data_IF_456385329359
#
_entry.id   IF_456385329359
#
_cell.length_a   1.000
_cell.length_b   1.000
_cell.length_c   1.000
_cell.angle_alpha   90.00
_cell.angle_beta   90.00
_cell.angle_gamma   90.00
#
_symmetry.space_group_name_H-M   'P 1'
#
loop_
_entity.id
_entity.type
_entity.pdbx_description
1 polymer ?
#
# COMPACT_ATOMS: atom_id res chain seq x y z
N UNK A 1 15.55 -18.30 -12.04
CA UNK A 1 15.81 -17.39 -10.97
C UNK A 1 15.55 -17.56 -9.90
N UNK A 2 16.33 -17.08 -8.73
CA UNK A 2 15.87 -17.28 -7.53
C UNK A 2 14.77 -16.29 -7.24
N UNK A 3 14.01 -17.02 -6.31
CA UNK A 3 11.99 -16.56 -6.55
C UNK A 3 12.53 -15.27 -5.79
N UNK A 4 13.57 -15.16 -4.81
CA UNK A 4 13.85 -13.97 -4.31
C UNK A 4 14.60 -13.08 -4.74
N UNK A 5 15.39 -13.04 -5.71
CA UNK A 5 15.92 -12.06 -6.25
C UNK A 5 15.40 -10.43 -6.82
N UNK A 6 14.05 -11.33 -7.21
CA UNK A 6 12.99 -9.94 -8.06
C UNK A 6 12.12 -9.33 -6.27
N UNK A 7 12.16 -9.91 -5.62
CA UNK A 7 11.34 -9.47 -4.24
C UNK A 7 12.17 -8.66 -3.68
N UNK A 8 13.74 -8.80 -3.61
CA UNK A 8 14.52 -7.86 -3.14
C UNK A 8 14.42 -6.92 -3.79
N UNK A 9 14.68 -7.30 -5.43
CA UNK A 9 15.07 -5.75 -5.98
C UNK A 9 14.00 -4.93 -5.80
N UNK A 10 12.72 -5.21 -5.55
CA UNK A 10 11.53 -4.47 -5.63
C UNK A 10 11.59 -3.65 -3.78
N UNK A 11 11.74 -4.15 -3.49
CA UNK A 11 12.01 -3.90 -1.82
C UNK A 11 13.32 -3.01 -1.86
N UNK A 12 14.08 -3.38 -2.60
CA UNK A 12 15.23 -2.04 -2.63
C UNK A 12 14.84 -0.87 -3.01
N UNK A 13 14.34 -0.92 -4.59
CA UNK A 13 13.19 0.00 -4.95
C UNK A 13 12.41 0.68 -4.34
N UNK A 14 11.77 0.18 -3.39
CA UNK A 14 10.71 1.21 -2.76
C UNK A 14 11.52 1.67 -1.42
N UNK A 15 12.87 1.17 -0.45
CA UNK A 15 13.53 1.68 0.22
C UNK A 15 14.24 3.08 -0.65
N UNK A 16 14.49 3.37 -1.82
CA UNK A 16 15.39 4.19 -2.25
C UNK A 16 13.97 5.65 -3.36
N UNK A 17 13.23 5.02 -2.74
CA UNK A 17 12.09 6.11 -3.82
C UNK A 17 11.78 7.60 -2.67
N UNK A 18 12.00 7.40 -1.25
CA UNK A 18 11.80 8.80 -0.34
C UNK A 18 13.44 9.86 -0.76
N UNK A 19 14.15 9.36 -1.22
CA UNK A 19 15.57 10.02 -1.63
C UNK A 19 15.68 10.29 -2.80
N UNK A 20 14.42 9.90 -4.14
CA UNK A 20 14.61 9.59 -5.63
C UNK A 20 13.83 11.04 -5.28
N UNK A 21 12.64 10.94 -4.40
CA UNK A 21 11.47 11.43 -5.39
C UNK A 21 11.18 13.22 -4.70
N UNK A 22 11.17 13.89 -5.74
CA UNK A 22 10.79 15.41 -4.84
C UNK A 22 9.45 15.23 -3.84
N UNK A 23 9.54 16.25 -3.30
CA UNK A 23 8.67 16.06 -1.81
C UNK A 23 7.19 16.20 -2.29
N UNK A 24 6.89 17.14 -3.30
CA UNK A 24 5.57 17.33 -4.11
C UNK A 24 5.68 15.30 -4.73
N UNK A 25 6.31 15.05 -5.36
CA UNK A 25 5.69 13.84 -5.77
C UNK A 25 6.29 12.60 -4.88
N UNK A 26 6.61 12.92 -3.60
CA UNK A 26 6.85 11.74 -2.77
C UNK A 26 4.91 12.07 -1.94
N UNK A 27 4.67 13.46 -1.60
CA UNK A 27 2.99 13.37 -1.50
C UNK A 27 2.36 12.89 -2.20
N UNK A 28 2.18 13.05 -3.49
CA UNK A 28 1.48 12.46 -4.22
C UNK A 28 1.73 11.02 -4.28
N UNK A 29 2.82 10.43 -4.20
CA UNK A 29 2.86 8.82 -3.67
C UNK A 29 2.33 8.28 -2.35
N UNK A 30 2.42 8.94 -1.69
CA UNK A 30 1.40 8.79 -0.20
C UNK A 30 0.38 9.18 -0.24
N UNK A 31 -0.29 9.55 -1.08
CA UNK A 31 -1.75 9.87 -1.45
C UNK A 31 -2.33 9.20 -1.89
N UNK A 32 -1.30 8.35 -3.04
CA UNK A 32 -2.28 7.60 -3.94
C UNK A 32 -2.16 6.03 -3.47
N UNK A 33 -1.37 5.83 -2.54
CA UNK A 33 -0.95 4.80 -1.48
C UNK A 33 -2.36 4.99 -0.22
N UNK A 34 -2.72 6.06 0.29
CA UNK A 34 -3.55 5.87 0.92
C UNK A 34 -5.33 5.56 0.61
N UNK A 35 -5.32 6.16 -0.66
CA UNK A 35 -6.61 5.54 -0.91
C UNK A 35 -6.69 4.09 -1.84
N UNK A 36 -5.83 3.08 -2.12
CA UNK A 36 -5.63 1.83 -2.15
C UNK A 36 -5.75 1.08 -0.96
N UNK A 37 -5.64 1.72 0.23
CA UNK A 37 -5.66 0.85 1.69
C UNK A 37 -7.21 0.62 1.91
N UNK A 38 -7.91 1.39 1.45
CA UNK A 38 -9.52 0.94 1.49
C UNK A 38 -10.13 -0.26 0.70
N UNK A 39 -10.88 -1.18 1.11
CA UNK A 39 -11.85 -1.95 0.83
C UNK A 39 -12.91 -1.32 0.68
N UNK A 40 -13.31 -1.17 -0.70
CA UNK A 40 -14.78 -0.96 -0.30
C UNK A 40 -15.45 -1.63 0.04
N UNK A 41 -16.09 -0.67 1.07
CA UNK A 41 -17.18 -2.10 1.85
C UNK A 41 -18.62 -2.35 0.86
N UNK A 42 -18.49 -3.15 0.02
CA UNK A 42 -19.72 -3.35 -1.05
C UNK A 42 -20.64 -5.07 -0.88
N UNK A 43 -19.73 -5.51 0.16
CA UNK A 43 -20.27 -7.46 0.21
C UNK A 43 -20.57 -7.57 1.68
N UNK A 44 -21.31 -6.35 2.36
CA UNK A 44 -22.34 -6.65 3.57
C UNK A 44 -23.74 -7.53 3.12
N UNK A 45 -23.53 -8.26 2.15
CA UNK A 45 -24.78 -9.16 2.25
C UNK A 45 -24.60 -10.64 2.86
N UNK A 46 -25.53 -10.71 4.41
CA UNK A 46 -25.07 -11.58 4.62
C UNK A 46 -25.62 -13.51 4.17
N UNK A 47 -25.42 -13.55 2.82
CA UNK A 47 -25.76 -15.00 1.98
C UNK A 47 -24.74 -15.27 0.71
N UNK A 48 -23.53 -13.91 1.07
CA UNK A 48 -22.40 -13.82 -0.56
C UNK A 48 -21.36 -15.43 -0.08
N UNK A 49 -21.37 -15.49 -1.12
CA UNK A 49 -20.66 -17.18 -1.36
C UNK A 49 -18.93 -16.37 -1.51
N UNK A 50 -18.05 -17.52 -1.23
CA UNK A 50 -16.88 -17.17 -0.77
C UNK A 50 -16.05 -16.24 -2.71
N UNK A 51 -16.14 -14.88 -2.17
CA UNK A 51 -15.81 -14.69 -3.60
C UNK A 51 -14.43 -15.01 -3.62
N UNK A 52 -14.05 -15.90 -4.66
CA UNK A 52 -12.55 -15.95 -5.07
C UNK A 52 -12.32 -14.60 -5.18
N UNK A 53 -10.97 -14.43 -4.88
CA UNK A 53 -10.39 -13.30 -4.76
C UNK A 53 -10.08 -12.81 -3.70
N UNK A 54 -11.51 -12.25 -2.62
CA UNK A 54 -11.23 -11.74 -1.54
C UNK A 54 -10.13 -11.97 -0.64
N UNK A 55 -9.50 -12.79 -0.25
CA UNK A 55 -8.27 -13.01 -0.06
C UNK A 55 -6.95 -12.76 -0.63
N UNK A 56 -6.84 -12.18 -1.97
CA UNK A 56 -6.10 -11.98 -2.73
C UNK A 56 -5.97 -10.09 -2.65
N UNK A 57 -6.99 -9.84 -2.43
CA UNK A 57 -7.22 -8.23 -2.34
C UNK A 57 -6.92 -7.90 -0.98
N UNK A 58 -7.72 -8.39 -0.21
CA UNK A 58 -6.94 -8.69 1.14
C UNK A 58 -5.46 -8.20 1.40
N UNK A 59 -4.89 -9.21 0.71
CA UNK A 59 -3.15 -8.95 0.90
C UNK A 59 -2.63 -8.19 0.46
N UNK A 60 -3.36 -7.70 -0.84
CA UNK A 60 -2.73 -6.16 -1.75
C UNK A 60 -3.10 -5.52 -1.08
N UNK A 61 -3.97 -4.65 -0.10
CA UNK A 61 -4.66 -3.82 0.55
C UNK A 61 -3.67 -3.63 1.56
N UNK A 62 -3.26 -4.88 2.57
CA UNK A 62 -2.46 -4.87 3.53
C UNK A 62 -0.97 -4.82 2.94
N UNK A 63 -0.28 -5.34 1.70
CA UNK A 63 1.00 -4.66 1.28
C UNK A 63 1.08 -3.40 1.03
N UNK A 64 0.20 -2.48 0.86
CA UNK A 64 0.12 -1.49 0.13
C UNK A 64 0.19 -0.59 1.44
N UNK A 65 -0.81 -1.32 2.71
CA UNK A 65 -0.19 -0.12 3.73
C UNK A 65 0.84 -0.53 4.19
N UNK A 66 2.25 -1.83 4.23
CA UNK A 66 3.16 -1.76 4.55
C UNK A 66 4.06 -1.38 3.72
N UNK A 67 3.68 -1.01 2.59
CA UNK A 67 4.76 0.01 2.06
C UNK A 67 4.47 1.26 2.30
N UNK A 68 3.42 1.69 2.54
CA UNK A 68 3.41 3.60 3.46
C UNK A 68 3.80 3.51 4.70
N UNK A 69 3.91 2.59 5.52
CA UNK A 69 4.56 2.88 6.52
C UNK A 69 6.00 2.37 6.39
N UNK A 70 6.98 1.83 5.68
CA UNK A 70 8.23 2.50 5.30
C UNK A 70 8.68 2.87 4.37
N UNK A 71 7.53 3.77 3.91
CA UNK A 71 7.63 5.25 2.93
C UNK A 71 7.55 6.81 3.71
N UNK A 72 7.07 6.14 5.20
CA UNK A 72 7.23 6.81 6.17
C UNK A 72 6.11 7.98 5.97
N UNK A 73 5.10 7.58 5.32
CA UNK A 73 3.89 8.42 4.44
C UNK A 73 2.66 8.56 5.41
N UNK A 74 3.73 9.53 6.92
CA UNK A 74 2.59 9.80 7.63
C UNK A 74 1.60 10.64 7.00
N UNK A 75 0.37 10.37 7.67
CA UNK A 75 -0.83 11.15 7.55
C UNK A 75 -0.09 12.61 8.33
N UNK A 76 -0.48 13.72 7.36
CA UNK A 76 -0.64 14.73 7.67
C UNK A 76 -1.41 15.59 9.27
N UNK A 77 -2.71 14.52 9.28
CA UNK A 77 -3.48 14.80 10.36
C UNK A 77 -3.12 14.56 11.69
N UNK A 78 -1.82 13.78 11.78
CA UNK A 78 -1.01 13.78 13.43
C UNK A 78 -0.14 14.87 13.37
N UNK A 79 0.04 16.12 12.63
CA UNK A 79 0.96 17.04 12.86
C UNK A 79 -0.18 18.52 13.69
N UNK A 80 -1.38 18.26 14.25
CA UNK A 80 -2.66 19.01 14.56
C UNK A 80 -2.93 18.92 16.14
N UNK A 81 -1.96 18.45 16.80
CA UNK A 81 -2.35 18.31 18.15
C UNK A 81 -0.95 18.54 18.95
#
# INVERSE_FOLDING_TARGET
>A
MAPDAQAIAHAKLIDALPDLLTPDARRALCDWLAERQVLHDGQEDPGAVIVDGLETELAVVETFRRISERLNCRREDDARY
#
